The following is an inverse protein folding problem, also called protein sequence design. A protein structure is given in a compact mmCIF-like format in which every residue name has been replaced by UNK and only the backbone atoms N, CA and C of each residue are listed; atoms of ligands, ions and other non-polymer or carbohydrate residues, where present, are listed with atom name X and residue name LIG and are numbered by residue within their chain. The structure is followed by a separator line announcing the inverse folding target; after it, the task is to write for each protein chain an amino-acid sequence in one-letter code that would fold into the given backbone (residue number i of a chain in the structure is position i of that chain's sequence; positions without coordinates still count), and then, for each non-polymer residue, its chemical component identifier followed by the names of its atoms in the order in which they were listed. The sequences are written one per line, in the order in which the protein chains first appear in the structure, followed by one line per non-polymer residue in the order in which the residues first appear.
data_IF_607136692028
#
_entry.id   IF_607136692028
#
_cell.length_a   1.000
_cell.length_b   1.000
_cell.length_c   1.000
_cell.angle_alpha   90.00
_cell.angle_beta   90.00
_cell.angle_gamma   90.00
#
_symmetry.space_group_name_H-M   'P 1'
#
loop_
_entity.id
_entity.type
_entity.pdbx_description
1 polymer ?
#
# COMPACT_ATOMS: atom_id res chain seq x y z
N UNK A 1 6.86 -71.93 -28.24
CA UNK A 1 6.58 -70.34 -28.23
C UNK A 1 5.29 -69.95 -27.30
N UNK A 2 5.59 -68.92 -26.84
CA UNK A 2 6.17 -67.35 -26.49
C UNK A 2 5.52 -66.88 -25.49
N UNK A 3 6.97 -66.38 -25.40
CA UNK A 3 6.76 -65.06 -24.18
C UNK A 3 5.95 -64.69 -22.77
N UNK A 4 6.14 -64.70 -21.57
CA UNK A 4 7.12 -63.89 -21.13
C UNK A 4 6.81 -62.45 -20.85
N UNK A 5 6.54 -62.23 -19.71
CA UNK A 5 6.31 -60.50 -19.34
C UNK A 5 6.79 -60.23 -17.70
N UNK A 6 7.47 -60.34 -16.57
CA UNK A 6 7.56 -60.18 -15.43
C UNK A 6 6.94 -58.17 -15.86
N UNK A 7 5.97 -57.84 -14.61
CA UNK A 7 5.59 -56.38 -14.12
C UNK A 7 5.92 -56.28 -12.62
N UNK A 8 7.03 -56.29 -12.36
CA UNK A 8 7.65 -55.15 -11.75
C UNK A 8 7.17 -53.90 -11.39
N UNK A 9 6.06 -53.67 -10.66
CA UNK A 9 5.79 -52.60 -10.48
C UNK A 9 6.86 -51.02 -9.51
N UNK A 10 7.27 -50.36 -10.29
CA UNK A 10 8.36 -50.03 -9.41
C UNK A 10 7.35 -48.91 -8.31
N UNK A 11 7.84 -48.63 -6.39
CA UNK A 11 7.25 -48.34 -5.97
C UNK A 11 7.86 -46.21 -6.28
N UNK A 12 7.40 -45.46 -6.94
CA UNK A 12 7.60 -44.25 -7.02
C UNK A 12 7.66 -43.61 -5.24
N UNK A 13 8.97 -43.45 -5.09
CA UNK A 13 8.55 -42.63 -3.60
C UNK A 13 8.36 -40.86 -4.16
N UNK A 14 7.24 -40.60 -3.51
CA UNK A 14 6.44 -39.63 -3.86
C UNK A 14 7.47 -38.49 -3.47
N UNK A 15 8.11 -37.76 -4.35
CA UNK A 15 8.62 -36.75 -3.43
C UNK A 15 7.68 -35.56 -3.33
N UNK A 16 7.58 -35.16 -1.91
CA UNK A 16 7.40 -34.19 -0.84
C UNK A 16 8.52 -33.19 -1.57
N UNK A 17 7.83 -32.75 -2.47
CA UNK A 17 8.37 -30.96 -2.52
C UNK A 17 7.98 -30.44 -1.33
N UNK A 18 8.50 -29.62 -0.72
CA UNK A 18 8.15 -28.42 0.16
C UNK A 18 7.22 -27.76 -0.50
N UNK A 19 5.74 -28.02 -0.55
CA UNK A 19 4.84 -26.95 -0.89
C UNK A 19 4.74 -26.08 0.03
N UNK A 20 6.09 -25.19 0.45
CA UNK A 20 5.54 -23.96 0.89
C UNK A 20 4.66 -22.99 -0.04
N UNK A 21 3.40 -22.79 0.55
CA UNK A 21 2.11 -21.83 0.09
C UNK A 21 3.94 -20.15 0.30
N UNK A 22 3.60 -19.98 -0.84
CA UNK A 22 3.90 -18.68 -0.66
C UNK A 22 3.23 -17.88 0.37
N UNK A 23 4.23 -17.22 1.36
CA UNK A 23 3.48 -16.30 1.78
C UNK A 23 2.45 -15.57 1.93
N UNK A 24 1.45 -15.96 2.15
CA UNK A 24 0.23 -14.99 1.52
C UNK A 24 0.70 -13.26 2.22
N UNK A 25 0.46 -12.70 1.35
CA UNK A 25 0.94 -11.07 1.71
C UNK A 25 -0.45 -10.40 2.21
N UNK A 26 -0.10 -9.94 3.29
CA UNK A 26 -1.08 -8.87 4.52
C UNK A 26 -1.87 -8.17 3.19
N UNK A 27 -3.47 -8.03 3.53
CA UNK A 27 -3.88 -6.78 2.74
C UNK A 27 -3.85 -5.68 3.77
N UNK A 28 -3.45 -4.80 2.63
CA UNK A 28 -3.79 -3.21 2.90
C UNK A 28 -5.08 -2.63 3.38
N UNK A 29 -5.52 -2.10 4.44
CA UNK A 29 -6.64 -1.38 5.14
C UNK A 29 -7.38 -0.98 4.17
N UNK A 30 -8.65 -1.24 4.18
CA UNK A 30 -9.39 -0.43 3.47
C UNK A 30 -9.77 1.06 3.99
N UNK A 31 -9.83 1.94 2.90
CA UNK A 31 -9.95 3.55 3.61
C UNK A 31 -11.24 3.41 3.85
N UNK A 32 -10.91 4.14 5.36
CA UNK A 32 -12.46 4.64 5.99
C UNK A 32 -13.46 5.30 5.01
N UNK A 33 -14.38 5.58 5.68
CA UNK A 33 -15.28 5.60 4.65
C UNK A 33 -15.79 7.18 4.72
N UNK A 34 -15.09 7.95 5.18
CA UNK A 34 -14.84 9.53 5.16
C UNK A 34 -13.43 10.04 3.88
N UNK A 35 -13.31 8.85 3.38
CA UNK A 35 -12.60 8.52 1.84
C UNK A 35 -13.63 8.51 0.56
N UNK A 36 -13.63 9.66 -0.33
CA UNK A 36 -14.63 9.60 -1.00
C UNK A 36 -13.38 9.08 -2.47
N UNK A 37 -13.55 8.07 -3.59
CA UNK A 37 -12.61 7.98 -4.58
C UNK A 37 -13.04 9.30 -5.64
N UNK A 38 -12.02 9.37 -5.88
CA UNK A 38 -12.12 10.92 -6.95
C UNK A 38 -11.50 10.11 -8.26
N UNK A 39 -12.81 10.27 -9.18
CA UNK A 39 -12.36 10.19 -10.70
C UNK A 39 -11.81 11.08 -11.42
N UNK A 40 -12.30 12.41 -11.33
CA UNK A 40 -11.34 13.27 -11.92
C UNK A 40 -10.88 14.30 -10.99
N UNK A 41 -9.64 14.96 -10.95
CA UNK A 41 -8.98 15.40 -10.49
C UNK A 41 -9.44 16.92 -9.86
N UNK A 42 -10.06 17.72 -8.97
CA UNK A 42 -10.58 18.65 -8.61
C UNK A 42 -9.81 19.71 -7.49
N UNK A 43 -8.46 19.54 -7.74
CA UNK A 43 -7.94 20.74 -6.78
C UNK A 43 -6.88 22.01 -8.15
N UNK A 44 -7.09 23.27 -7.41
CA UNK A 44 -6.65 23.55 -8.22
C UNK A 44 -4.39 23.68 -8.22
N UNK A 45 -4.06 24.36 -9.05
CA UNK A 45 -2.60 23.82 -9.79
C UNK A 45 -1.39 23.94 -8.07
N UNK A 46 -2.02 24.88 -7.25
CA UNK A 46 -1.06 24.74 -6.62
C UNK A 46 -1.42 23.55 -5.59
N UNK A 47 -2.75 23.34 -5.22
CA UNK A 47 -2.58 21.97 -4.32
C UNK A 47 -2.60 20.51 -5.12
N UNK A 48 -2.62 20.97 -6.07
CA UNK A 48 -2.30 19.26 -7.34
C UNK A 48 -0.63 19.64 -7.35
N UNK A 49 0.24 20.45 -7.63
CA UNK A 49 1.57 20.62 -7.39
C UNK A 49 2.23 19.86 -5.55
N UNK A 50 1.84 20.01 -4.61
CA UNK A 50 1.87 19.19 -3.75
C UNK A 50 1.27 18.09 -3.21
N UNK A 51 0.33 17.95 -3.71
CA UNK A 51 -0.15 16.15 -3.76
C UNK A 51 0.91 15.47 -4.96
N UNK A 52 1.81 16.11 -5.75
CA UNK A 52 2.09 15.61 -6.98
C UNK A 52 3.22 15.11 -6.52
N UNK A 53 3.74 16.42 -5.31
CA UNK A 53 5.42 16.08 -4.98
C UNK A 53 5.33 15.20 -3.91
N UNK A 54 4.51 15.48 -2.78
CA UNK A 54 3.95 14.51 -1.62
C UNK A 54 3.96 12.99 -2.03
N UNK A 55 3.25 12.52 -3.25
CA UNK A 55 3.45 11.02 -3.95
C UNK A 55 4.61 11.03 -4.40
N UNK A 56 5.03 11.82 -4.90
CA UNK A 56 6.79 11.82 -5.76
C UNK A 56 7.43 11.08 -4.55
N UNK A 57 7.60 12.18 -3.23
CA UNK A 57 8.61 12.37 -2.26
C UNK A 57 8.64 10.24 -2.15
N UNK A 58 7.10 9.61 -1.81
CA UNK A 58 7.17 8.77 -0.97
C UNK A 58 7.64 7.62 -2.43
N UNK A 59 7.01 7.40 -3.46
CA UNK A 59 7.06 6.86 -4.48
C UNK A 59 9.04 6.63 -4.71
N UNK A 60 9.78 8.00 -4.56
CA UNK A 60 11.44 8.07 -4.57
C UNK A 60 12.26 7.14 -3.13
N UNK A 61 11.11 7.13 -2.10
CA UNK A 61 12.09 6.58 -1.04
C UNK A 61 11.61 5.22 -1.25
N UNK A 62 10.45 4.56 -1.57
CA UNK A 62 9.69 3.55 -1.33
C UNK A 62 10.17 2.25 -2.59
N UNK A 63 9.78 3.28 -4.06
CA UNK A 63 9.97 2.60 -5.24
C UNK A 63 11.53 1.77 -5.33
N UNK A 64 12.79 2.20 -5.36
CA UNK A 64 14.06 1.66 -5.53
C UNK A 64 13.62 0.04 -4.51
N UNK A 65 12.87 -0.26 -3.16
CA UNK A 65 12.76 -1.47 -2.36
C UNK A 65 11.20 -2.56 -2.83
N UNK A 66 10.55 -1.61 -3.29
CA UNK A 66 8.74 -2.48 -3.19
C UNK A 66 8.42 -2.53 -4.95
N UNK A 67 9.24 -1.68 -5.95
CA UNK A 67 8.71 -1.60 -6.82
C UNK A 67 7.95 -0.93 -7.49
N UNK A 68 7.00 -0.86 -8.39
CA UNK A 68 6.34 0.81 -9.18
C UNK A 68 5.14 0.47 -8.38
N UNK A 69 4.56 1.87 -7.86
CA UNK A 69 3.13 1.95 -6.96
C UNK A 69 1.98 1.45 -8.15
N UNK A 70 1.18 1.50 -7.30
CA UNK A 70 0.00 1.56 -7.69
C UNK A 70 -0.67 2.74 -6.56
N UNK A 71 -1.79 3.92 -7.29
CA UNK A 71 -1.87 5.06 -6.52
C UNK A 71 -3.49 4.87 -6.80
N UNK A 72 -4.02 4.62 -5.37
CA UNK A 72 -5.62 5.06 -5.45
C UNK A 72 -5.91 6.24 -4.82
N UNK A 73 -6.59 7.45 -5.87
CA UNK A 73 -6.89 8.85 -5.23
C UNK A 73 -8.02 9.02 -4.54
N UNK A 74 -7.66 9.93 -3.53
CA UNK A 74 -9.37 10.13 -2.90
C UNK A 74 -9.16 11.67 -2.46
N UNK A 75 -10.44 11.50 -1.84
CA UNK A 75 -11.13 13.35 -1.49
C UNK A 75 -11.48 13.08 0.21
N UNK A 76 -11.16 14.02 1.03
CA UNK A 76 -11.35 13.93 2.20
C UNK A 76 -12.32 15.51 2.61
N UNK A 77 -13.26 15.68 3.18
CA UNK A 77 -13.36 16.93 3.89
C UNK A 77 -12.05 17.46 4.78
N UNK A 78 -12.09 18.78 4.69
CA UNK A 78 -10.80 19.37 5.13
C UNK A 78 -11.20 19.41 6.67
N UNK A 79 -12.51 18.87 7.40
CA UNK A 79 -12.40 18.90 8.64
C UNK A 79 -12.18 17.21 9.21
N UNK A 80 -11.43 16.81 8.29
CA UNK A 80 -11.18 15.19 8.96
C UNK A 80 -10.30 15.47 9.89
N UNK A 81 -9.83 14.84 10.92
CA UNK A 81 -8.82 14.43 11.77
C UNK A 81 -7.94 14.25 11.39
N UNK A 82 -6.30 14.18 10.17
CA UNK A 82 -5.73 13.41 9.73
C UNK A 82 -5.02 12.28 10.86
N UNK A 83 -4.56 12.65 11.90
CA UNK A 83 -4.25 12.31 13.09
C UNK A 83 -5.17 10.86 13.34
N UNK A 84 -6.08 11.17 12.95
CA UNK A 84 -7.15 9.55 13.32
C UNK A 84 -7.16 8.88 12.15
N UNK A 85 -6.76 9.28 11.39
CA UNK A 85 -6.82 8.80 9.66
C UNK A 85 -5.58 8.00 9.70
N UNK A 86 -4.44 8.28 10.24
CA UNK A 86 -3.24 7.81 10.92
C UNK A 86 -3.52 6.27 11.67
N UNK A 87 -4.00 6.92 12.91
CA UNK A 87 -4.38 5.82 13.88
C UNK A 87 -5.21 4.76 13.67
N UNK A 88 -6.23 4.91 12.35
CA UNK A 88 -7.04 3.72 11.93
C UNK A 88 -6.27 2.73 11.41
N UNK A 89 -5.04 4.24 10.20
CA UNK A 89 -4.19 2.85 9.49
C UNK A 89 -3.44 2.23 9.83
N UNK A 90 -2.49 2.88 11.10
CA UNK A 90 -1.84 1.88 12.01
C UNK A 90 -2.32 0.66 12.89
N UNK A 91 -3.80 1.09 12.96
CA UNK A 91 -4.29 -0.40 13.89
C UNK A 91 -4.87 -1.34 13.06
N UNK A 92 -4.99 -0.72 11.63
CA UNK A 92 -5.49 -2.53 10.87
C UNK A 92 -4.14 -2.88 10.20
N UNK A 93 -2.81 -2.04 9.77
CA UNK A 93 -2.08 -2.19 9.55
C UNK A 93 -1.06 -3.38 10.30
N UNK A 94 -1.57 -2.92 11.85
CA UNK A 94 -0.82 -3.92 12.79
C UNK A 94 -1.50 -5.24 12.89
N UNK A 95 -2.86 -5.07 12.80
CA UNK A 95 -3.54 -6.32 13.20
C UNK A 95 -3.64 -7.25 11.87
N UNK A 96 -3.15 -6.59 10.92
CA UNK A 96 -3.03 -7.29 9.80
C UNK A 96 -1.26 -7.79 9.48
N UNK A 97 -0.60 -7.74 10.33
CA UNK A 97 1.02 -8.10 10.27
C UNK A 97 1.64 -7.01 9.80
N UNK A 98 1.27 -5.95 9.56
CA UNK A 98 2.25 -4.82 8.84
C UNK A 98 3.34 -3.88 9.41
N UNK A 99 4.56 -4.09 9.40
CA UNK A 99 5.32 -3.37 9.89
C UNK A 99 5.67 -1.71 9.91
N UNK A 100 5.07 -0.04 10.68
CA UNK A 100 5.50 0.47 10.21
C UNK A 100 6.69 1.08 9.09
N UNK A 101 6.84 2.02 8.29
CA UNK A 101 8.15 2.49 8.18
C UNK A 101 8.57 4.11 8.91
N UNK A 102 9.62 3.88 9.60
CA UNK A 102 9.96 5.77 9.89
C UNK A 102 10.24 6.69 8.76
N UNK A 103 10.18 7.60 9.09
CA UNK A 103 11.04 8.79 8.24
C UNK A 103 10.49 9.09 6.75
N UNK A 104 8.95 8.77 6.89
CA UNK A 104 8.55 9.08 5.18
C UNK A 104 7.87 10.31 5.77
N UNK A 105 7.27 10.73 6.97
CA UNK A 105 6.67 11.79 7.50
C UNK A 105 7.87 13.40 7.18
N UNK A 106 8.88 13.17 6.92
CA UNK A 106 9.90 13.58 7.32
C UNK A 106 9.92 14.23 6.12
N UNK A 107 10.28 14.34 5.09
CA UNK A 107 10.05 14.38 3.53
C UNK A 107 9.01 15.08 2.81
N UNK A 108 8.04 15.20 3.68
CA UNK A 108 7.01 16.17 2.68
C UNK A 108 6.69 17.50 3.65
N UNK A 109 6.44 18.67 2.67
CA UNK A 109 6.27 19.99 3.04
C UNK A 109 5.70 20.41 4.27
N UNK A 110 5.28 21.31 5.24
CA UNK A 110 4.70 21.83 6.44
C UNK A 110 2.94 21.56 5.94
N UNK A 111 2.31 20.94 6.65
CA UNK A 111 0.96 20.98 6.28
C UNK A 111 0.65 19.72 5.69
N UNK A 112 1.81 18.76 5.35
CA UNK A 112 1.59 17.23 4.27
C UNK A 112 1.73 16.46 5.69
N UNK A 113 0.80 15.11 4.72
CA UNK A 113 1.01 14.09 6.44
C UNK A 113 1.33 13.01 5.24
N UNK A 114 2.02 11.95 5.68
CA UNK A 114 2.85 11.06 4.83
C UNK A 114 2.89 9.65 6.03
N UNK A 115 2.86 8.71 5.98
CA UNK A 115 3.22 7.33 6.33
C UNK A 115 2.95 6.41 5.59
N UNK A 116 3.68 5.56 6.40
CA UNK A 116 3.88 3.80 5.34
C UNK A 116 4.36 3.17 6.41
N UNK A 117 3.89 1.31 6.08
CA UNK A 117 4.12 0.26 6.47
C UNK A 117 4.59 -0.45 5.38
N UNK A 118 5.42 -1.39 5.64
CA UNK A 118 5.24 -2.83 4.76
C UNK A 118 5.41 -4.02 5.68
N UNK A 119 5.62 -5.41 3.86
CA UNK A 119 5.81 -6.41 4.65
C UNK A 119 6.36 -6.87 3.72
N UNK A 120 7.52 -7.47 3.96
CA UNK A 120 8.40 -8.80 3.04
C UNK A 120 8.80 -8.00 1.95
N UNK A 121 8.12 -8.00 1.07
CA UNK A 121 8.38 -7.46 -0.64
C UNK A 121 7.31 -6.40 -0.82
N UNK A 122 6.22 -6.16 -0.08
CA UNK A 122 5.36 -4.80 -0.59
C UNK A 122 5.53 -4.30 0.68
N UNK A 123 4.84 -2.70 0.11
CA UNK A 123 4.50 -1.62 1.31
C UNK A 123 3.48 -0.64 0.53
N UNK A 124 2.65 -0.28 1.95
CA UNK A 124 1.54 0.31 1.37
C UNK A 124 1.86 2.55 2.09
N UNK A 125 1.53 3.39 1.59
CA UNK A 125 1.64 4.65 2.51
C UNK A 125 0.26 5.48 1.91
N UNK A 126 0.05 5.99 2.84
CA UNK A 126 -0.86 7.87 2.67
C UNK A 126 -0.14 8.68 2.76
N UNK A 127 -0.95 9.39 2.23
CA UNK A 127 -0.37 10.75 1.55
C UNK A 127 -1.78 11.64 2.26
N UNK A 128 -1.90 12.54 2.39
CA UNK A 128 -3.12 13.50 2.34
C UNK A 128 -2.56 15.02 3.26
N UNK A 129 -2.60 16.25 1.96
CA UNK A 129 -2.49 17.13 2.33
C UNK A 129 -3.28 18.02 3.58
N UNK A 130 -2.75 18.86 4.17
CA UNK A 130 -3.71 20.02 5.05
C UNK A 130 -4.88 20.95 4.46
N UNK A 131 -6.01 21.08 4.51
CA UNK A 131 -6.65 22.51 4.23
C UNK A 131 -5.51 23.34 4.33
N UNK A 132 -6.05 24.24 3.46
CA UNK A 132 -5.89 25.41 3.27
C UNK A 132 -6.96 26.21 3.51
N UNK A 133 -6.91 27.71 3.98
CA UNK A 133 -8.19 29.01 4.04
C UNK A 133 -8.65 29.06 2.99
N UNK A 134 -10.44 28.67 3.25
CA UNK A 134 -11.22 28.08 2.04
C UNK A 134 -11.34 27.32 1.42
N UNK A 135 -10.66 25.85 2.03
CA UNK A 135 -10.82 25.20 1.48
C UNK A 135 -11.32 23.72 2.07
N UNK A 136 -12.89 23.26 1.49
CA UNK A 136 -13.43 22.20 2.00
C UNK A 136 -13.08 20.95 2.38
N UNK A 137 -12.03 20.49 0.99
CA UNK A 137 -11.69 19.31 0.74
C UNK A 137 -10.76 19.12 0.65
N UNK A 138 -9.74 18.04 0.85
CA UNK A 138 -8.34 18.09 0.19
C UNK A 138 -8.22 16.12 -0.23
N UNK A 139 -7.14 16.13 -0.77
CA UNK A 139 -6.19 15.24 -1.51
C UNK A 139 -5.93 14.07 -0.38
N UNK A 140 -6.14 13.07 -0.64
CA UNK A 140 -5.83 11.97 -0.34
C UNK A 140 -5.42 10.97 -0.91
N UNK A 141 -4.15 9.99 -1.08
CA UNK A 141 -4.10 8.93 -1.75
C UNK A 141 -3.42 8.08 -0.60
N UNK A 142 -4.01 6.68 -0.95
CA UNK A 142 -3.56 5.39 -0.77
C UNK A 142 -2.20 4.83 -1.71
N UNK A 143 -1.33 4.69 -1.49
CA UNK A 143 0.09 4.55 -2.56
C UNK A 143 0.42 3.21 -2.24
N UNK A 144 0.18 1.61 -3.15
CA UNK A 144 1.04 0.37 -2.71
C UNK A 144 1.95 0.16 -3.73
N UNK A 145 2.66 -0.59 -3.14
CA UNK A 145 3.77 -1.18 -3.99
C UNK A 145 3.87 -2.64 -4.03
N UNK A 146 4.18 -3.41 -4.84
CA UNK A 146 4.12 -4.59 -5.28
C UNK A 146 5.50 -5.25 -6.09
N UNK A 147 5.96 -6.26 -5.47
CA UNK A 147 7.54 -6.85 -6.07
C UNK A 147 7.58 -8.51 -6.50
#
# INVERSE_FOLDING_TARGET
MALGRRAAALLLPLLLGDCRAAPMEPEVPSPPSAFRQQEEYAFGDTIAAADTAAVAHVVDVLGPRFGRPEVARYVLAATVDLARVEAYYANGAKAAGWRPLPDIGAGVSPGERAFAFRSDRTAFAVVAIAPRPGVDTIPANVIRFHR
#
